data_IF_705894069429
#
_entry.id   IF_705894069429
#
_cell.length_a   1.000
_cell.length_b   1.000
_cell.length_c   1.000
_cell.angle_alpha   90.00
_cell.angle_beta   90.00
_cell.angle_gamma   90.00
#
_symmetry.space_group_name_H-M   'P 1'
#
loop_
_entity.id
_entity.type
_entity.pdbx_description
1 polymer ?
#
# COMPACT_ATOMS: atom_id res chain seq x y z
N UNK A 1 10.81 11.16 0.34
CA UNK A 1 9.68 10.55 0.70
C UNK A 1 8.99 11.50 1.77
N UNK A 2 7.82 12.09 1.36
CA UNK A 2 6.91 12.71 2.78
C UNK A 2 6.50 11.73 3.03
N UNK A 3 6.32 10.65 2.96
CA UNK A 3 5.44 9.35 4.01
C UNK A 3 6.62 8.19 4.15
N UNK A 4 6.10 7.77 5.36
CA UNK A 4 6.94 6.56 5.83
C UNK A 4 5.93 5.31 5.73
N UNK A 5 6.47 3.93 5.33
CA UNK A 5 6.11 3.13 5.16
C UNK A 5 6.24 1.77 5.86
N UNK A 6 5.57 0.85 6.38
CA UNK A 6 5.73 -0.31 6.83
C UNK A 6 4.86 -1.38 6.71
N UNK A 7 5.67 -2.55 6.90
CA UNK A 7 4.47 -3.55 6.10
C UNK A 7 4.74 -5.03 7.44
N UNK A 8 3.51 -5.19 7.73
CA UNK A 8 3.61 -6.28 8.57
C UNK A 8 2.75 -7.54 8.50
N UNK A 9 3.35 -8.46 8.33
CA UNK A 9 2.87 -9.59 7.68
C UNK A 9 1.58 -10.01 9.45
N UNK A 10 0.57 -10.12 8.92
CA UNK A 10 -0.86 -11.02 9.53
C UNK A 10 -1.00 -12.09 9.82
N UNK A 11 -1.39 -12.85 8.05
CA UNK A 11 -2.11 -14.10 7.96
C UNK A 11 -1.78 -14.18 6.48
N UNK A 12 -0.73 -15.29 6.45
CA UNK A 12 -0.31 -15.70 4.99
C UNK A 12 0.00 -14.60 3.89
N UNK A 13 -0.54 -14.36 2.75
CA UNK A 13 -0.48 -13.54 2.35
C UNK A 13 -0.96 -12.06 2.43
N UNK A 14 -1.60 -11.75 3.68
CA UNK A 14 -2.09 -10.72 3.98
C UNK A 14 -1.32 -9.52 5.09
N UNK A 15 -1.13 -8.38 4.51
CA UNK A 15 0.11 -7.88 5.57
C UNK A 15 -1.31 -6.05 5.82
N UNK A 16 -0.22 -6.10 6.97
CA UNK A 16 -0.86 -4.21 7.13
C UNK A 16 -0.28 -3.49 7.18
N UNK A 17 -0.28 -2.47 5.92
CA UNK A 17 0.60 -1.52 5.19
C UNK A 17 -0.03 -0.16 6.15
N UNK A 18 1.13 0.56 6.54
CA UNK A 18 0.82 1.78 6.98
C UNK A 18 1.45 2.68 6.41
N UNK A 19 0.49 3.74 6.06
CA UNK A 19 1.49 4.85 5.68
C UNK A 19 1.21 5.96 6.32
N UNK A 20 1.97 6.81 6.79
CA UNK A 20 2.37 7.97 7.43
C UNK A 20 2.91 9.25 7.37
N UNK A 21 2.67 10.31 7.79
CA UNK A 21 3.31 11.70 7.84
C UNK A 21 3.77 12.09 8.85
N UNK A 22 4.16 13.17 9.09
CA UNK A 22 4.09 13.98 10.22
C UNK A 22 3.02 13.78 11.36
N UNK A 23 1.21 13.79 10.96
CA UNK A 23 0.40 14.34 10.98
C UNK A 23 -0.54 13.28 11.28
N UNK A 24 -0.84 12.36 10.10
CA UNK A 24 -1.65 11.26 10.00
C UNK A 24 -1.26 9.88 9.81
N UNK A 25 -1.55 8.84 10.10
CA UNK A 25 -1.74 7.29 9.91
C UNK A 25 -2.53 6.71 9.34
N UNK A 26 -2.49 5.91 7.82
CA UNK A 26 -2.89 4.93 7.29
C UNK A 26 -2.61 3.86 6.92
N UNK A 27 -3.56 3.62 7.47
CA UNK A 27 -3.63 1.58 7.59
C UNK A 27 -4.79 1.22 7.01
N UNK A 28 -4.27 -0.20 6.08
CA UNK A 28 -4.84 -1.10 5.33
C UNK A 28 -4.54 -2.86 5.46
N UNK A 29 -5.33 -3.38 4.97
CA UNK A 29 -5.04 -4.87 4.80
C UNK A 29 -4.47 -4.81 3.41
N UNK A 30 -3.25 -4.71 2.60
CA UNK A 30 -2.93 -5.84 1.08
C UNK A 30 -2.06 -6.86 1.67
N UNK A 31 -2.59 -7.40 0.05
CA UNK A 31 -2.13 -9.00 -0.44
C UNK A 31 -0.72 -8.76 -1.23
N UNK A 32 -0.20 -9.78 -0.85
CA UNK A 32 0.86 -10.22 -1.89
C UNK A 32 -0.26 -11.62 -3.10
N UNK A 33 0.24 -11.04 -4.28
CA UNK A 33 -0.86 -12.17 -5.57
C UNK A 33 0.30 -13.67 -5.14
N UNK A 34 -0.17 -14.79 -5.98
CA UNK A 34 0.37 -15.76 -5.77
C UNK A 34 0.64 -15.49 -7.46
N UNK A 35 1.63 -14.60 -7.74
CA UNK A 35 2.36 -14.53 -8.96
C UNK A 35 4.27 -14.81 -9.06
N UNK A 36 4.79 -14.94 -10.30
CA UNK A 36 5.94 -15.68 -10.44
C UNK A 36 6.88 -14.46 -9.90
N UNK A 37 6.38 -12.67 -10.26
CA UNK A 37 6.90 -11.67 -9.45
C UNK A 37 6.20 -11.50 -8.10
N UNK A 38 6.96 -11.15 -7.44
CA UNK A 38 6.36 -10.07 -6.07
C UNK A 38 5.49 -9.35 -6.39
N UNK A 39 4.69 -9.57 -6.06
CA UNK A 39 3.41 -8.50 -6.77
C UNK A 39 2.42 -8.14 -5.58
N UNK A 40 2.57 -7.05 -5.35
CA UNK A 40 1.43 -6.14 -3.63
C UNK A 40 -0.11 -6.16 -4.87
N UNK A 41 -0.76 -5.92 -3.90
CA UNK A 41 -2.34 -5.72 -4.09
C UNK A 41 -2.79 -4.93 -3.44
N UNK A 42 -3.75 -3.73 -3.27
CA UNK A 42 -3.49 -2.79 -2.51
C UNK A 42 -4.82 -2.20 -2.99
N UNK A 43 -5.57 -1.64 -2.16
CA UNK A 43 -7.39 -1.30 -1.90
C UNK A 43 -7.57 0.03 -1.59
N UNK A 44 -7.12 1.23 -2.48
CA UNK A 44 -7.09 2.55 -2.10
C UNK A 44 -8.34 3.07 -1.02
N UNK A 45 -9.36 2.36 -1.64
CA UNK A 45 -10.33 2.61 -0.89
C UNK A 45 -10.92 2.25 0.67
N UNK A 46 -9.42 0.99 1.46
CA UNK A 46 -9.59 1.20 2.52
C UNK A 46 -8.73 1.86 3.30
N UNK A 47 -7.92 2.73 2.83
CA UNK A 47 -6.76 3.65 3.72
C UNK A 47 -7.61 5.18 3.87
N UNK A 48 -8.79 5.45 3.43
CA UNK A 48 -9.06 6.66 3.50
C UNK A 48 -8.73 7.76 3.89
N UNK A 49 -7.84 7.65 2.35
CA UNK A 49 -6.85 9.06 1.95
C UNK A 49 -7.73 10.08 1.68
N UNK A 50 -7.09 11.28 1.79
CA UNK A 50 -7.13 12.43 1.29
C UNK A 50 -7.48 12.69 0.09
N UNK A 51 -8.77 13.01 -0.93
CA UNK A 51 -8.31 13.03 -2.10
C UNK A 51 -7.36 13.55 -2.93
N UNK A 52 -6.85 14.92 -2.85
CA UNK A 52 -6.19 15.90 -2.81
C UNK A 52 -4.65 15.04 -1.92
N UNK A 53 -4.28 13.76 -1.81
CA UNK A 53 -3.03 13.32 -1.58
C UNK A 53 -3.18 11.84 -2.17
N UNK A 54 -3.99 11.18 -2.73
CA UNK A 54 -3.89 9.52 -3.07
C UNK A 54 -3.19 9.80 -4.41
N UNK A 55 -2.99 10.38 -5.17
CA UNK A 55 -1.67 10.80 -6.58
C UNK A 55 -0.29 10.65 -5.75
N UNK A 56 -0.55 11.73 -4.65
CA UNK A 56 1.29 11.51 -4.39
C UNK A 56 1.76 10.51 -3.43
N UNK A 57 0.47 9.49 -2.51
CA UNK A 57 0.66 8.51 -1.71
C UNK A 57 1.11 7.41 -2.57
N UNK A 58 0.33 7.26 -3.70
CA UNK A 58 0.26 6.50 -4.51
C UNK A 58 1.36 5.80 -5.38
N UNK A 59 1.64 7.19 -5.96
CA UNK A 59 3.55 7.41 -6.67
C UNK A 59 4.57 6.75 -5.38
N UNK A 60 4.09 7.56 -4.03
CA UNK A 60 5.60 7.30 -3.54
C UNK A 60 5.25 5.67 -2.84
N UNK A 61 3.95 5.07 -2.39
CA UNK A 61 4.09 3.60 -2.65
C UNK A 61 4.42 3.05 -3.34
N UNK A 62 4.49 2.85 -5.21
CA UNK A 62 4.56 2.44 -5.81
C UNK A 62 6.23 2.37 -6.07
N UNK A 63 6.77 3.60 -5.31
CA UNK A 63 8.27 3.64 -5.38
C UNK A 63 8.63 3.09 -4.47
N UNK A 64 8.04 2.96 -3.70
CA UNK A 64 8.58 1.88 -1.93
C UNK A 64 8.88 0.83 -2.54
N UNK A 65 7.95 -0.29 -2.68
CA UNK A 65 7.72 -0.94 -2.78
C UNK A 65 8.97 -1.64 -4.33
N UNK A 66 8.73 -0.86 -5.55
CA UNK A 66 9.99 -1.29 -6.57
C UNK A 66 11.19 -1.45 -5.72
N UNK A 67 11.72 -0.40 -4.80
CA UNK A 67 13.03 -0.39 -4.10
C UNK A 67 13.27 -1.98 -3.11
N UNK A 68 11.92 -2.83 -3.13
CA UNK A 68 12.06 -4.13 -2.65
C UNK A 68 11.88 -4.93 -2.78
N UNK A 69 11.68 -4.58 -4.98
CA UNK A 69 11.49 -5.35 -6.20
C UNK A 69 10.68 -6.27 -5.90
N UNK A 70 9.35 -5.65 -5.36
CA UNK A 70 8.04 -5.54 -5.47
C UNK A 70 6.99 -4.64 -6.15
N UNK A 71 6.13 -5.15 -7.44
CA UNK A 71 5.24 -4.56 -8.05
C UNK A 71 3.81 -4.19 -7.41
N UNK A 72 3.40 -3.22 -8.03
CA UNK A 72 1.80 -2.65 -7.59
C UNK A 72 0.61 -2.76 -7.98
N UNK A 73 -0.15 -3.58 -7.85
CA UNK A 73 -1.28 -3.32 -8.47
C UNK A 73 -2.18 -2.60 -7.87
N UNK A 74 -3.00 -1.69 -8.02
CA UNK A 74 -3.60 -0.41 -7.34
C UNK A 74 -5.28 -0.47 -7.69
N UNK A 75 -6.22 -1.32 -6.96
CA UNK A 75 -7.37 -1.16 -7.40
C UNK A 75 -7.69 0.34 -6.46
N UNK A 76 -9.14 1.17 -7.34
CA UNK A 76 -9.75 2.34 -6.88
C UNK A 76 -10.64 2.29 -5.39
N UNK A 77 -11.24 0.67 -5.75
CA UNK A 77 -12.42 0.10 -4.66
C UNK A 77 -11.69 -0.25 -3.28
N UNK A 78 -12.58 -0.54 -2.69
CA UNK A 78 -12.57 -1.10 -1.49
C UNK A 78 -12.10 -2.77 -1.30
N UNK A 79 -11.32 -3.26 -0.64
CA UNK A 79 -10.99 -4.45 -0.23
C UNK A 79 -12.48 -5.75 -0.06
N UNK A 80 -12.43 -6.54 -0.57
CA UNK A 80 -13.19 -7.74 0.11
C UNK A 80 -13.02 -8.09 1.60
#
# INVERSE_FOLDING_TARGET
MAYKFTLKNVFMYNYVLTVSDEQHSYEAIVEYAPTKEKTMLIWLGDFDFPEDEIDAIKSETATWFASQNTKCIFYPSKGR
#
